data_IF_820104262702
#
_entry.id   IF_820104262702
#
_cell.length_a   1.000
_cell.length_b   1.000
_cell.length_c   1.000
_cell.angle_alpha   90.00
_cell.angle_beta   90.00
_cell.angle_gamma   90.00
#
_symmetry.space_group_name_H-M   'P 1'
#
loop_
_entity.id
_entity.type
_entity.pdbx_description
1 polymer ?
#
# COMPACT_ATOMS: atom_id res chain seq x y z
N UNK A 1 -21.32 7.59 -19.25
CA UNK A 1 -21.68 8.72 -18.10
C UNK A 1 -20.34 9.71 -17.79
N UNK A 2 -20.63 11.04 -17.64
CA UNK A 2 -19.45 12.10 -17.26
C UNK A 2 -19.56 11.17 -15.48
N UNK A 3 -17.86 12.32 -15.26
CA UNK A 3 -17.88 12.06 -13.83
C UNK A 3 -19.01 13.10 -13.19
N UNK A 4 -19.33 13.67 -13.81
CA UNK A 4 -20.39 14.93 -12.75
C UNK A 4 -21.94 14.19 -12.65
N UNK A 5 -22.13 13.59 -14.37
CA UNK A 5 -23.48 12.58 -14.20
C UNK A 5 -23.42 11.86 -12.95
N UNK A 6 -22.02 10.89 -12.87
CA UNK A 6 -21.89 9.61 -11.29
C UNK A 6 -22.09 9.83 -10.34
N UNK A 7 -21.24 11.51 -9.82
CA UNK A 7 -21.01 11.98 -8.74
C UNK A 7 -23.28 12.65 -8.25
N UNK A 8 -23.56 12.53 -8.91
CA UNK A 8 -25.18 12.80 -8.15
C UNK A 8 -26.16 11.41 -8.02
N UNK A 9 -25.40 10.18 -8.39
CA UNK A 9 -25.66 9.29 -8.12
C UNK A 9 -25.52 8.69 -6.43
N UNK A 10 -24.72 9.08 -5.96
CA UNK A 10 -24.31 9.41 -4.64
C UNK A 10 -25.29 10.26 -3.98
N UNK A 11 -25.55 8.96 -2.45
CA UNK A 11 -26.18 9.83 -1.19
C UNK A 11 -25.62 11.13 -0.75
N UNK A 12 -25.38 12.34 -1.47
CA UNK A 12 -24.74 13.74 -0.93
C UNK A 12 -25.99 14.50 -1.16
N UNK A 13 -25.89 15.34 0.45
CA UNK A 13 -26.75 16.31 0.58
C UNK A 13 -26.50 17.71 -0.27
N UNK A 14 -27.45 18.09 -1.00
CA UNK A 14 -27.31 19.85 -1.93
C UNK A 14 -27.10 19.56 -3.53
N UNK A 15 -26.70 20.38 -3.79
CA UNK A 15 -26.34 20.32 -5.31
C UNK A 15 -25.01 20.29 -5.86
N UNK A 16 -24.70 19.75 -6.69
CA UNK A 16 -23.56 19.24 -7.29
C UNK A 16 -23.16 20.54 -7.81
N UNK A 17 -21.33 21.16 -6.77
CA UNK A 17 -21.20 22.30 -7.91
C UNK A 17 -19.84 22.05 -8.54
N UNK A 18 -19.13 21.19 -8.36
CA UNK A 18 -17.73 20.94 -8.95
C UNK A 18 -17.63 19.71 -9.02
N UNK A 19 -16.50 19.08 -9.99
CA UNK A 19 -16.23 18.21 -9.81
C UNK A 19 -14.81 18.28 -10.76
N UNK A 20 -13.43 17.88 -9.81
CA UNK A 20 -11.75 18.13 -9.93
C UNK A 20 -11.19 17.17 -10.21
N UNK A 21 -10.44 16.30 -11.62
CA UNK A 21 -9.58 15.31 -11.27
C UNK A 21 -8.63 15.51 -10.34
N UNK A 22 -8.65 14.75 -9.31
CA UNK A 22 -7.68 14.17 -8.29
C UNK A 22 -6.14 14.06 -9.05
N UNK A 23 -4.96 14.74 -9.79
CA UNK A 23 -3.83 13.83 -10.02
C UNK A 23 -3.07 13.78 -9.14
N UNK A 24 -2.40 12.45 -8.91
CA UNK A 24 -1.92 11.49 -8.07
C UNK A 24 -2.14 10.22 -8.15
N UNK A 25 -3.16 9.89 -8.66
CA UNK A 25 -3.61 8.08 -8.41
C UNK A 25 -3.00 7.58 -9.65
N UNK A 26 -1.98 6.13 -8.93
CA UNK A 26 -1.82 5.30 -9.81
C UNK A 26 -2.56 4.21 -10.68
N UNK A 27 -3.40 3.72 -9.75
CA UNK A 27 -4.65 2.93 -9.99
C UNK A 27 -5.64 3.36 -10.77
N UNK A 28 -6.70 3.88 -10.19
CA UNK A 28 -8.13 4.72 -10.12
C UNK A 28 -7.88 5.76 -10.46
N UNK A 29 -8.98 6.37 -11.46
CA UNK A 29 -9.19 7.92 -12.01
C UNK A 29 -9.98 8.13 -10.71
N UNK A 30 -9.48 9.80 -10.08
CA UNK A 30 -9.57 9.79 -8.62
C UNK A 30 -10.19 11.61 -8.89
N UNK A 31 -11.33 11.75 -8.45
CA UNK A 31 -12.01 12.67 -8.68
C UNK A 31 -13.00 13.65 -7.08
N UNK A 32 -12.50 14.74 -7.12
CA UNK A 32 -13.30 15.59 -5.82
C UNK A 32 -14.17 16.12 -6.49
N UNK A 33 -15.47 15.71 -5.31
CA UNK A 33 -16.45 16.22 -5.62
C UNK A 33 -17.36 16.94 -4.68
N UNK A 34 -17.70 18.05 -4.81
CA UNK A 34 -18.35 19.18 -3.99
C UNK A 34 -19.91 19.50 -4.10
N UNK A 35 -20.33 19.26 -3.15
CA UNK A 35 -22.07 19.27 -3.13
C UNK A 35 -21.83 20.31 -2.17
N UNK A 36 -23.19 21.29 -2.18
CA UNK A 36 -23.23 22.40 -1.18
C UNK A 36 -24.68 22.69 -1.02
N UNK A 37 -25.00 22.89 -0.13
CA UNK A 37 -26.45 23.54 0.60
C UNK A 37 -26.85 24.46 0.96
N UNK A 38 -27.80 25.29 0.95
CA UNK A 38 -27.33 26.99 1.98
C UNK A 38 -26.60 27.34 2.97
N UNK A 39 -26.23 26.22 3.75
CA UNK A 39 -25.34 26.49 5.38
C UNK A 39 -24.05 25.37 5.27
N UNK A 40 -24.36 24.52 3.84
CA UNK A 40 -22.98 23.29 4.50
C UNK A 40 -22.49 23.12 2.89
N UNK A 41 -21.14 22.55 3.10
CA UNK A 41 -20.19 22.51 1.57
C UNK A 41 -20.27 21.08 1.95
N UNK A 42 -20.09 19.77 1.46
CA UNK A 42 -19.58 18.42 1.51
C UNK A 42 -19.12 18.31 0.57
N UNK A 43 -17.81 17.62 0.84
CA UNK A 43 -16.72 17.47 -0.18
C UNK A 43 -16.31 15.55 -0.12
N UNK A 44 -16.38 14.95 -0.67
CA UNK A 44 -16.04 13.54 -1.17
C UNK A 44 -15.06 13.52 -2.52
N UNK A 45 -14.33 11.92 -2.38
CA UNK A 45 -13.81 11.35 -3.31
C UNK A 45 -14.60 10.58 -4.11
N UNK A 46 -14.72 10.79 -5.36
CA UNK A 46 -15.61 10.36 -6.54
C UNK A 46 -14.09 9.13 -7.12
N UNK A 47 -14.29 7.99 -7.48
CA UNK A 47 -12.99 6.80 -7.80
C UNK A 47 -13.71 6.26 -8.69
N UNK A 48 -13.30 5.97 -10.11
CA UNK A 48 -13.81 4.60 -11.00
C UNK A 48 -13.09 3.62 -10.54
N UNK A 49 -13.24 2.75 -10.28
CA UNK A 49 -12.26 1.47 -9.95
C UNK A 49 -11.60 0.98 -11.29
N UNK A 50 -10.60 0.90 -11.26
CA UNK A 50 -9.43 -0.27 -12.42
C UNK A 50 -9.98 -1.27 -12.71
N UNK A 51 -11.12 -2.23 -13.90
CA UNK A 51 -11.40 -3.36 -13.84
C UNK A 51 -10.16 -4.24 -13.94
N UNK A 52 -8.98 -3.36 -14.64
CA UNK A 52 -8.10 -4.08 -15.07
C UNK A 52 -7.23 -4.91 -14.25
N UNK A 53 -6.58 -3.46 -13.04
CA UNK A 53 -6.19 -4.87 -11.70
C UNK A 53 -7.27 -5.54 -10.62
N UNK A 54 -8.67 -4.87 -10.57
CA UNK A 54 -9.24 -5.32 -9.61
C UNK A 54 -10.83 -5.76 -11.13
N UNK A 55 -10.79 -6.95 -11.20
CA UNK A 55 -11.43 -7.70 -12.16
C UNK A 55 -12.54 -7.74 -11.62
N UNK A 56 -12.56 -7.97 -10.15
CA UNK A 56 -14.17 -8.16 -9.11
C UNK A 56 -14.02 -6.92 -8.22
N UNK A 57 -14.66 -5.47 -9.03
CA UNK A 57 -14.87 -4.53 -7.94
C UNK A 57 -15.53 -4.52 -7.21
N UNK A 58 -16.69 -5.59 -6.89
CA UNK A 58 -17.66 -5.69 -6.03
C UNK A 58 -17.18 -6.33 -4.72
N UNK A 59 -15.86 -7.41 -4.49
CA UNK A 59 -15.00 -7.57 -3.94
C UNK A 59 -14.41 -6.83 -3.05
N UNK A 60 -14.14 -5.70 -3.87
CA UNK A 60 -12.82 -4.69 -2.83
C UNK A 60 -14.06 -3.76 -2.57
N UNK A 61 -15.47 -3.42 -2.82
CA UNK A 61 -16.24 -2.58 -2.08
C UNK A 61 -17.07 -3.79 -0.82
N UNK A 62 -16.91 -5.21 -0.91
CA UNK A 62 -17.18 -5.98 0.26
C UNK A 62 -16.67 -5.44 1.42
N UNK A 63 -15.07 -5.90 0.84
CA UNK A 63 -14.05 -5.94 2.27
C UNK A 63 -13.69 -4.48 2.60
N UNK A 64 -13.38 -3.51 1.99
CA UNK A 64 -13.54 -1.93 2.37
C UNK A 64 -14.87 -1.19 3.56
N UNK A 65 -16.16 -1.79 2.95
CA UNK A 65 -17.05 -1.83 3.45
C UNK A 65 -17.08 -2.38 5.03
N UNK A 66 -17.23 -4.08 5.12
CA UNK A 66 -17.01 -4.57 6.43
C UNK A 66 -15.70 -3.54 7.26
N UNK A 67 -14.77 -3.80 6.89
CA UNK A 67 -13.42 -3.79 6.93
C UNK A 67 -13.24 -1.48 8.08
N UNK A 68 -13.63 -0.86 6.97
CA UNK A 68 -14.06 0.23 7.58
C UNK A 68 -14.69 0.25 8.62
N UNK A 69 -16.35 0.00 8.11
CA UNK A 69 -17.28 -0.46 9.31
C UNK A 69 -16.86 -0.74 11.10
N UNK A 70 -15.94 -2.11 10.77
CA UNK A 70 -15.36 -2.55 12.06
C UNK A 70 -14.86 -1.83 12.56
N UNK A 71 -13.97 -0.80 11.86
CA UNK A 71 -12.49 -0.04 12.32
C UNK A 71 -12.87 1.10 12.81
N UNK A 72 -14.42 1.64 12.34
CA UNK A 72 -15.22 2.91 13.10
C UNK A 72 -15.74 2.58 14.36
N UNK A 73 -16.53 1.07 14.47
CA UNK A 73 -16.64 1.15 15.93
C UNK A 73 -15.98 1.05 17.00
N UNK A 74 -14.67 0.59 16.48
CA UNK A 74 -13.49 0.24 17.52
C UNK A 74 -12.66 1.39 17.67
N UNK A 75 -12.78 2.40 16.80
CA UNK A 75 -12.29 3.83 17.07
C UNK A 75 -13.02 4.59 17.86
N UNK A 76 -14.25 4.63 17.54
CA UNK A 76 -14.94 5.45 18.34
C UNK A 76 -15.30 4.79 19.86
N UNK A 77 -14.84 3.58 20.13
CA UNK A 77 -14.03 3.04 21.72
C UNK A 77 -13.35 3.78 22.02
N UNK A 78 -12.25 3.98 21.69
CA UNK A 78 -11.22 4.43 22.10
C UNK A 78 -10.96 6.26 21.87
N UNK A 79 -11.85 6.74 21.39
CA UNK A 79 -11.77 8.02 21.15
C UNK A 79 -11.69 8.91 21.89
N UNK A 80 -11.90 8.83 22.95
CA UNK A 80 -12.54 9.42 24.84
C UNK A 80 -10.56 9.52 24.91
N UNK A 81 -10.01 8.60 25.10
CA UNK A 81 -8.68 8.55 25.22
C UNK A 81 -7.58 8.24 23.91
N UNK A 82 -7.88 8.63 22.96
CA UNK A 82 -6.81 8.98 21.81
C UNK A 82 -6.04 10.46 21.88
N UNK A 83 -5.13 10.67 21.35
CA UNK A 83 -4.18 11.85 21.58
C UNK A 83 -4.58 12.23 20.33
N UNK A 84 -5.47 11.91 19.87
CA UNK A 84 -5.28 12.10 18.08
C UNK A 84 -6.92 11.98 17.95
N UNK A 85 -7.57 12.17 16.76
CA UNK A 85 -8.63 11.79 15.93
C UNK A 85 -7.67 10.44 14.77
N UNK A 86 -8.62 9.62 15.18
CA UNK A 86 -8.27 8.42 14.18
C UNK A 86 -9.32 8.62 13.13
N UNK A 87 -8.86 8.52 11.88
CA UNK A 87 -10.13 8.06 10.66
C UNK A 87 -9.83 7.33 9.63
N UNK A 88 -10.73 6.50 8.83
CA UNK A 88 -10.69 6.39 7.75
C UNK A 88 -11.92 6.71 6.83
N UNK A 89 -11.46 6.06 5.79
CA UNK A 89 -13.00 6.46 4.62
C UNK A 89 -14.00 5.99 4.86
N UNK A 90 -15.06 6.33 4.61
CA UNK A 90 -16.19 6.08 4.82
C UNK A 90 -16.81 6.11 3.26
N UNK A 91 -17.74 4.67 3.11
CA UNK A 91 -18.10 4.19 2.16
C UNK A 91 -19.67 5.61 2.03
N UNK A 92 -19.89 6.08 0.95
CA UNK A 92 -21.08 7.10 0.81
C UNK A 92 -21.87 6.11 -0.35
N UNK A 93 -22.97 5.61 0.10
CA UNK A 93 -23.90 4.46 -0.69
C UNK A 93 -24.24 5.74 -1.85
N UNK A 94 -25.10 4.66 -2.84
CA UNK A 94 -25.46 5.58 -3.72
C UNK A 94 -27.09 6.25 -3.20
N UNK A 95 -27.41 6.70 -3.87
CA UNK A 95 -29.35 7.06 -3.95
C UNK A 95 -30.30 5.32 -3.52
N UNK A 96 -29.59 4.94 -4.64
CA UNK A 96 -30.04 3.30 -4.13
C UNK A 96 -29.99 2.39 -2.76
N UNK A 97 -28.87 3.04 -2.19
CA UNK A 97 -28.70 2.11 -0.67
C UNK A 97 -27.35 0.97 -1.37
N UNK A 98 -26.81 1.22 -2.47
CA UNK A 98 -25.55 0.33 -2.85
C UNK A 98 -23.95 0.66 -2.83
N UNK A 99 -23.11 -0.03 -2.27
CA UNK A 99 -21.44 0.45 -1.57
C UNK A 99 -21.51 1.40 -2.99
N UNK A 100 -21.64 0.89 -4.22
CA UNK A 100 -21.00 1.55 -5.28
C UNK A 100 -22.29 1.85 -6.74
N UNK A 101 -22.09 2.33 -7.74
CA UNK A 101 -22.47 2.48 -9.18
C UNK A 101 -21.86 1.89 -10.28
N UNK A 102 -22.74 1.42 -11.10
CA UNK A 102 -22.45 0.67 -12.11
C UNK A 102 -22.75 1.40 -13.21
N UNK A 103 -21.95 1.99 -14.00
CA UNK A 103 -22.83 2.92 -15.27
C UNK A 103 -23.05 1.89 -16.24
N UNK A 104 -24.09 1.61 -16.38
CA UNK A 104 -24.98 0.99 -17.35
C UNK A 104 -24.50 0.63 -18.86
N UNK A 105 -24.15 1.81 -19.36
CA UNK A 105 -23.38 2.29 -21.00
C UNK A 105 -22.21 1.56 -20.77
N UNK A 106 -21.25 1.32 -19.78
CA UNK A 106 -19.63 0.74 -20.16
C UNK A 106 -19.62 -0.33 -19.26
N UNK A 107 -20.35 -0.34 -17.95
CA UNK A 107 -20.03 -1.38 -17.03
C UNK A 107 -19.16 -0.99 -15.74
N UNK A 108 -18.10 -0.03 -16.42
CA UNK A 108 -17.43 0.56 -15.29
C UNK A 108 -17.98 1.02 -13.94
N UNK A 109 -17.41 0.28 -12.64
CA UNK A 109 -17.63 1.01 -11.42
C UNK A 109 -17.02 1.82 -10.22
N UNK A 110 -17.87 2.50 -9.89
CA UNK A 110 -17.79 3.85 -8.97
C UNK A 110 -18.32 3.59 -7.85
N UNK A 111 -17.06 4.47 -6.74
CA UNK A 111 -17.32 4.41 -5.51
C UNK A 111 -17.47 5.97 -5.36
N UNK A 112 -18.17 6.30 -4.06
CA UNK A 112 -17.86 7.50 -3.70
C UNK A 112 -17.06 7.58 -2.00
N UNK A 113 -16.15 7.86 -1.76
CA UNK A 113 -15.87 7.82 -0.03
C UNK A 113 -15.89 9.00 0.26
N UNK A 114 -16.01 9.53 1.69
CA UNK A 114 -15.54 10.52 2.67
C UNK A 114 -14.25 11.02 2.51
N UNK A 115 -14.39 12.41 2.31
CA UNK A 115 -12.57 12.87 2.52
C UNK A 115 -12.19 12.80 3.84
N UNK A 116 -10.87 12.47 4.08
CA UNK A 116 -10.40 13.24 5.45
C UNK A 116 -10.02 14.28 5.75
N UNK A 117 -10.62 14.63 6.62
CA UNK A 117 -10.16 16.15 7.31
C UNK A 117 -8.86 16.17 7.44
N UNK A 118 -7.96 17.99 6.85
CA UNK A 118 -7.07 18.39 7.67
C UNK A 118 -6.05 17.66 7.86
N UNK A 119 -5.55 16.85 6.41
CA UNK A 119 -5.00 15.52 6.57
C UNK A 119 -3.99 16.03 5.10
N UNK A 120 -2.69 15.37 4.28
CA UNK A 120 -2.13 14.96 3.67
C UNK A 120 -1.21 14.12 3.55
N UNK A 121 -1.05 13.44 2.40
CA UNK A 121 -0.32 12.17 2.08
C UNK A 121 1.23 13.66 1.47
N UNK A 122 2.12 12.46 1.90
CA UNK A 122 3.69 13.23 1.52
C UNK A 122 4.11 12.29 0.32
N UNK A 123 4.58 12.91 -0.37
CA UNK A 123 5.70 11.33 -1.46
C UNK A 123 6.75 11.43 -1.19
N UNK A 124 7.52 11.68 -0.08
CA UNK A 124 8.15 10.91 1.07
C UNK A 124 8.14 11.36 2.44
N UNK A 125 8.93 10.41 3.05
CA UNK A 125 9.28 11.16 4.73
C UNK A 125 10.24 12.00 4.91
N UNK A 126 9.83 12.98 5.72
CA UNK A 126 10.70 14.08 5.37
C UNK A 126 11.68 14.48 6.76
N UNK A 127 11.02 13.43 8.02
CA UNK A 127 11.80 14.00 9.29
C UNK A 127 11.44 12.78 10.01
N UNK A 128 12.32 12.11 10.84
CA UNK A 128 12.37 11.43 12.20
C UNK A 128 11.12 10.66 12.76
N UNK A 129 10.22 12.34 12.72
CA UNK A 129 8.77 12.56 13.29
C UNK A 129 7.75 12.01 13.06
N UNK A 130 8.04 12.41 11.41
CA UNK A 130 6.95 11.88 10.67
C UNK A 130 7.05 10.47 10.20
N UNK A 131 8.71 9.81 10.10
CA UNK A 131 8.27 8.35 10.27
C UNK A 131 7.77 7.50 10.95
N UNK A 132 7.73 8.26 12.52
CA UNK A 132 6.91 7.85 13.83
C UNK A 132 5.77 7.59 13.30
N UNK A 133 5.62 8.74 12.96
CA UNK A 133 3.89 8.75 12.92
C UNK A 133 3.21 7.77 11.91
N UNK A 134 4.08 7.72 10.67
CA UNK A 134 3.68 6.79 9.79
C UNK A 134 3.65 5.46 10.20
N UNK A 135 4.63 4.41 11.32
CA UNK A 135 5.04 3.97 12.07
C UNK A 135 3.63 3.63 12.48
N UNK A 136 3.30 4.67 13.81
CA UNK A 136 2.06 4.63 14.59
C UNK A 136 0.74 4.37 14.13
N UNK A 137 0.32 5.01 12.69
CA UNK A 137 -1.06 5.07 11.85
C UNK A 137 -0.83 3.36 11.40
N UNK A 138 0.42 2.75 10.79
CA UNK A 138 0.00 1.11 10.77
C UNK A 138 -0.16 0.59 11.66
N UNK A 139 0.76 0.64 13.05
CA UNK A 139 0.58 -0.20 13.58
C UNK A 139 -0.72 -0.28 14.35
N UNK A 140 -1.02 1.28 14.23
CA UNK A 140 -2.57 1.35 14.24
C UNK A 140 -3.72 0.90 13.74
N UNK A 141 -3.79 0.64 12.67
CA UNK A 141 -4.67 0.43 11.54
C UNK A 141 -4.95 -1.16 11.85
N UNK A 142 -3.79 -2.07 11.68
CA UNK A 142 -3.24 -3.29 11.93
C UNK A 142 -4.10 -3.71 13.24
N UNK A 143 -3.79 -3.33 14.44
CA UNK A 143 -4.49 -2.80 15.72
C UNK A 143 -5.79 -3.24 15.65
N UNK A 144 -6.18 -2.16 15.28
CA UNK A 144 -7.99 -1.67 15.24
C UNK A 144 -8.49 -3.00 14.28
N UNK A 145 -8.26 -3.44 13.51
CA UNK A 145 -8.37 -4.55 12.31
C UNK A 145 -7.88 -6.37 12.73
N UNK A 146 -7.10 -6.23 13.34
CA UNK A 146 -6.48 -7.17 14.23
C UNK A 146 -7.58 -8.92 14.51
N UNK A 147 -8.16 -8.30 14.75
CA UNK A 147 -9.55 -9.65 15.32
C UNK A 147 -11.07 -9.75 14.43
N UNK A 148 -10.99 -8.86 13.21
CA UNK A 148 -11.81 -8.99 11.93
C UNK A 148 -11.49 -10.24 11.23
N UNK A 149 -12.73 -11.36 11.47
CA UNK A 149 -12.14 -12.68 10.69
C UNK A 149 -12.21 -12.44 9.36
N UNK A 150 -10.76 -13.26 9.08
CA UNK A 150 -10.60 -13.30 7.80
C UNK A 150 -11.31 -13.97 6.80
N UNK A 151 -12.49 -14.80 7.13
CA UNK A 151 -12.87 -15.62 6.68
C UNK A 151 -14.84 -15.34 6.07
N UNK A 152 -14.41 -13.66 6.59
CA UNK A 152 -15.62 -12.80 6.17
C UNK A 152 -14.85 -12.33 4.98
N UNK A 153 -13.51 -11.96 4.78
CA UNK A 153 -13.01 -11.48 3.51
C UNK A 153 -12.59 -12.03 2.27
N UNK A 154 -12.76 -11.37 0.94
CA UNK A 154 -12.66 -11.71 -0.31
C UNK A 154 -10.95 -11.83 -0.60
N UNK A 155 -10.30 -12.23 -1.52
CA UNK A 155 -8.75 -11.91 -2.08
C UNK A 155 -9.44 -11.11 -2.99
N UNK A 156 -9.49 -9.85 -2.84
CA UNK A 156 -9.23 -8.55 -3.84
C UNK A 156 -8.28 -9.02 -5.11
N UNK A 157 -7.22 -9.14 -4.82
CA UNK A 157 -5.83 -9.53 -5.46
C UNK A 157 -5.12 -10.73 -5.95
N UNK A 158 -5.98 -12.13 -5.98
CA UNK A 158 -4.94 -13.27 -5.42
C UNK A 158 -3.51 -13.12 -6.22
N UNK A 159 -2.97 -13.52 -5.04
CA UNK A 159 -1.35 -14.19 -5.47
C UNK A 159 -0.61 -12.28 -5.21
N UNK A 160 -0.85 -11.50 -5.10
CA UNK A 160 -0.65 -10.15 -4.19
C UNK A 160 0.27 -10.57 -2.96
N UNK A 161 1.83 -10.18 -3.08
CA UNK A 161 2.73 -9.96 -1.98
C UNK A 161 3.01 -11.94 -2.12
N UNK A 162 2.51 -12.49 -2.92
CA UNK A 162 2.97 -14.29 -2.87
C UNK A 162 4.16 -14.39 -3.57
N UNK A 163 5.50 -13.94 -2.97
CA UNK A 163 6.96 -13.48 -4.29
C UNK A 163 6.89 -14.49 -4.71
N UNK A 164 7.33 -15.91 -4.65
CA UNK A 164 7.34 -17.05 -5.14
C UNK A 164 6.85 -17.07 -6.93
N UNK A 165 5.38 -16.47 -6.84
CA UNK A 165 4.58 -16.18 -7.85
C UNK A 165 5.71 -15.71 -8.83
N UNK A 166 5.58 -14.30 -8.66
CA UNK A 166 6.23 -13.23 -8.97
C UNK A 166 7.60 -14.18 -9.54
N UNK A 167 8.52 -14.80 -8.84
CA UNK A 167 9.59 -14.98 -9.21
C UNK A 167 9.67 -16.41 -10.50
N UNK A 168 8.25 -17.09 -10.43
CA UNK A 168 7.92 -17.88 -11.42
C UNK A 168 8.03 -17.14 -12.73
N UNK A 169 6.60 -16.20 -12.49
CA UNK A 169 6.52 -15.72 -13.71
C UNK A 169 8.21 -15.07 -14.59
N UNK A 170 8.67 -14.12 -13.13
CA UNK A 170 10.23 -13.82 -13.66
C UNK A 170 10.93 -15.01 -14.72
N UNK A 171 10.77 -16.01 -14.52
CA UNK A 171 11.42 -17.34 -15.14
C UNK A 171 10.57 -17.34 -16.26
N UNK A 172 9.45 -17.59 -16.26
CA UNK A 172 8.81 -17.86 -17.42
C UNK A 172 9.09 -16.35 -19.16
N UNK A 173 9.19 -15.37 -18.09
CA UNK A 173 9.38 -13.95 -19.19
C UNK A 173 10.56 -14.26 -19.88
N UNK A 174 11.82 -14.77 -18.77
CA UNK A 174 13.46 -15.17 -19.03
C UNK A 174 13.03 -16.03 -20.03
N UNK A 175 12.54 -16.96 -19.96
CA UNK A 175 12.67 -18.01 -20.79
C UNK A 175 12.29 -18.09 -22.02
N UNK A 176 11.57 -16.72 -22.46
CA UNK A 176 10.98 -16.11 -24.11
C UNK A 176 11.98 -15.18 -24.85
N UNK A 177 12.08 -15.30 -26.14
CA UNK A 177 13.46 -15.03 -26.95
C UNK A 177 13.06 -12.99 -26.65
N UNK A 178 11.67 -12.90 -26.44
CA UNK A 178 11.89 -11.36 -26.43
C UNK A 178 12.15 -10.88 -24.94
N UNK A 179 12.20 -11.92 -23.83
CA UNK A 179 13.05 -11.17 -22.22
C UNK A 179 14.21 -11.94 -22.52
N UNK A 180 14.34 -12.61 -23.06
CA UNK A 180 16.22 -12.94 -22.68
C UNK A 180 17.03 -11.63 -24.02
N UNK A 181 16.19 -11.54 -24.98
CA UNK A 181 16.86 -9.88 -25.85
C UNK A 181 17.27 -8.79 -24.75
N UNK A 182 15.42 -8.23 -24.04
CA UNK A 182 15.79 -7.37 -23.05
C UNK A 182 16.86 -6.96 -21.95
N UNK A 183 16.70 -8.79 -21.49
CA UNK A 183 17.73 -8.99 -20.40
C UNK A 183 19.37 -8.61 -20.37
N UNK A 184 19.53 -8.92 -21.88
CA UNK A 184 21.10 -8.86 -22.46
C UNK A 184 20.89 -7.71 -23.04
N UNK A 185 20.20 -6.53 -23.45
CA UNK A 185 20.06 -5.64 -24.10
C UNK A 185 21.61 -4.43 -23.41
N UNK A 186 21.39 -4.42 -22.20
CA UNK A 186 22.56 -3.97 -21.67
C UNK A 186 23.04 -4.58 -20.21
N UNK A 187 24.49 -4.10 -19.84
CA UNK A 187 25.26 -4.51 -19.23
C UNK A 187 24.26 -4.61 -17.28
N UNK A 188 23.50 -3.20 -17.56
CA UNK A 188 22.62 -3.10 -16.16
C UNK A 188 21.09 -3.91 -16.42
N UNK A 189 20.37 -4.37 -17.36
CA UNK A 189 19.64 -5.04 -17.26
C UNK A 189 20.42 -6.52 -17.16
N UNK A 190 21.37 -6.92 -17.52
CA UNK A 190 21.98 -8.07 -17.00
C UNK A 190 22.49 -8.20 -15.40
N UNK A 191 22.63 -7.33 -14.98
CA UNK A 191 23.04 -6.91 -13.36
C UNK A 191 22.11 -7.13 -12.70
N UNK A 192 20.35 -6.23 -12.77
CA UNK A 192 19.32 -7.05 -12.35
C UNK A 192 19.11 -7.83 -12.35
N UNK A 193 18.88 -8.55 -13.48
CA UNK A 193 18.57 -10.04 -13.83
C UNK A 193 19.29 -10.83 -12.39
N UNK A 194 20.59 -11.01 -12.69
CA UNK A 194 21.44 -11.55 -11.77
C UNK A 194 21.40 -11.60 -10.69
N UNK A 195 21.09 -10.08 -9.89
CA UNK A 195 20.76 -9.73 -8.91
C UNK A 195 19.55 -10.56 -8.03
N UNK A 196 18.44 -10.69 -8.92
CA UNK A 196 17.45 -11.52 -8.84
C UNK A 196 17.67 -13.10 -8.46
N UNK A 197 18.43 -13.72 -9.30
CA UNK A 197 18.98 -14.21 -9.06
C UNK A 197 20.11 -15.21 -8.51
N UNK A 198 20.94 -14.87 -7.87
CA UNK A 198 21.45 -14.80 -6.33
C UNK A 198 20.49 -14.48 -5.18
N UNK A 199 19.73 -14.50 -5.43
CA UNK A 199 18.54 -13.85 -3.86
C UNK A 199 17.57 -15.30 -4.27
N UNK A 200 17.09 -16.16 -4.92
CA UNK A 200 15.94 -16.77 -5.32
C UNK A 200 15.63 -18.25 -4.02
N UNK A 201 16.58 -18.29 -2.99
CA UNK A 201 16.66 -19.28 -2.42
C UNK A 201 15.72 -18.37 -1.03
N UNK A 202 15.90 -17.31 -1.03
CA UNK A 202 15.39 -15.93 0.48
C UNK A 202 13.73 -15.93 0.27
N UNK A 203 13.32 -15.93 -1.42
CA UNK A 203 11.97 -15.22 -2.21
C UNK A 203 10.77 -16.07 -1.06
N UNK A 204 11.08 -17.22 -0.76
CA UNK A 204 9.65 -18.16 -0.46
C UNK A 204 9.48 -18.07 1.30
N UNK A 205 10.59 -17.29 2.01
CA UNK A 205 10.60 -17.05 3.16
C UNK A 205 9.61 -17.22 3.79
N UNK A 206 8.47 -16.16 3.74
CA UNK A 206 7.13 -16.21 4.34
C UNK A 206 5.94 -16.69 4.04
N UNK A 207 6.23 -17.10 3.06
CA UNK A 207 5.15 -18.38 2.26
C UNK A 207 5.88 -19.83 2.99
N UNK A 208 6.98 -20.28 3.60
CA UNK A 208 7.67 -21.58 3.61
C UNK A 208 7.03 -21.48 5.57
N UNK A 209 7.36 -20.39 6.15
CA UNK A 209 6.94 -20.16 7.52
C UNK A 209 5.08 -19.61 7.35
N UNK A 210 4.60 -19.70 6.97
CA UNK A 210 3.31 -19.79 6.84
C UNK A 210 2.68 -21.36 6.80
N UNK A 211 3.77 -22.08 5.88
CA UNK A 211 3.14 -23.81 5.51
C UNK A 211 3.34 -24.28 6.59
N UNK A 212 4.69 -23.78 7.30
CA UNK A 212 5.36 -24.73 8.16
C UNK A 212 4.15 -24.10 10.08
N UNK A 213 3.23 -23.34 10.07
CA UNK A 213 2.56 -23.13 10.83
C UNK A 213 3.23 -21.81 11.88
N UNK A 214 4.45 -21.67 11.17
CA UNK A 214 4.47 -20.18 12.16
C UNK A 214 4.50 -18.64 12.32
N UNK A 215 3.81 -18.58 10.74
CA UNK A 215 2.74 -17.66 10.67
C UNK A 215 1.78 -17.66 10.47
N UNK A 216 0.16 -16.75 10.61
CA UNK A 216 -0.59 -16.93 10.08
C UNK A 216 -1.38 -15.62 9.40
N UNK A 217 -2.02 -15.88 8.63
CA UNK A 217 -3.28 -14.69 8.01
C UNK A 217 -4.04 -14.21 8.66
N UNK A 218 -4.34 -13.03 8.10
CA UNK A 218 -4.58 -11.39 9.38
C UNK A 218 -4.90 -10.95 8.12
N UNK A 219 -6.39 -9.84 8.61
CA UNK A 219 -6.72 -8.66 7.71
C UNK A 219 -4.85 -8.24 7.47
N UNK A 220 -5.07 -7.36 6.18
CA UNK A 220 -4.22 -6.47 6.27
C UNK A 220 -4.47 -5.27 5.12
N UNK A 221 -3.18 -4.36 5.07
CA UNK A 221 -3.65 -3.35 4.21
C UNK A 221 -3.65 -3.80 2.91
N UNK A 222 -2.41 -3.85 2.50
CA UNK A 222 -1.94 -4.57 1.13
C UNK A 222 -0.97 -3.74 0.74
N UNK A 223 -1.31 -2.08 0.67
CA UNK A 223 -0.18 -1.35 0.21
C UNK A 223 0.29 0.03 0.58
N UNK A 224 0.72 -0.26 2.42
CA UNK A 224 0.58 0.76 3.14
C UNK A 224 1.60 1.73 3.22
N UNK A 225 2.30 2.16 1.31
CA UNK A 225 3.56 3.17 1.58
C UNK A 225 2.97 4.67 1.56
N UNK A 226 4.25 5.18 1.83
CA UNK A 226 4.07 6.65 3.13
C UNK A 226 2.79 7.49 2.23
N UNK A 227 2.96 7.48 1.02
CA UNK A 227 1.92 8.01 0.33
C UNK A 227 0.39 7.76 0.13
N UNK A 228 0.06 6.92 1.04
CA UNK A 228 -0.91 6.20 1.51
C UNK A 228 -1.63 6.78 3.59
N UNK A 229 -0.62 7.62 3.55
CA UNK A 229 -0.59 7.79 5.18
C UNK A 229 -0.76 9.33 5.31
N UNK A 230 -1.47 9.42 6.09
CA UNK A 230 -1.86 10.71 6.04
C UNK A 230 -1.81 11.47 6.95
N UNK A 231 -0.97 12.54 7.11
CA UNK A 231 -0.68 13.62 8.29
C UNK A 231 -1.84 15.00 8.80
N UNK A 232 -1.87 14.89 9.57
CA UNK A 232 -2.56 16.08 10.31
C UNK A 232 -1.50 17.43 10.20
N UNK A 233 -2.38 18.37 8.98
CA UNK A 233 -0.91 19.41 9.03
C UNK A 233 -0.95 20.43 10.38
N UNK A 234 -2.60 20.45 11.27
CA UNK A 234 -2.50 21.07 12.35
C UNK A 234 -1.39 21.02 13.73
N UNK A 235 -1.37 19.25 13.84
CA UNK A 235 -0.66 18.58 14.59
C UNK A 235 0.78 17.68 14.56
N UNK A 236 0.64 17.60 13.61
CA UNK A 236 1.93 16.92 12.74
C UNK A 236 1.92 15.61 13.00
N UNK A 237 0.24 15.30 13.77
CA UNK A 237 0.40 13.93 14.28
C UNK A 237 -0.58 12.58 12.86
N UNK A 238 0.18 11.46 12.60
CA UNK A 238 -0.72 10.69 11.68
C UNK A 238 -2.17 10.21 12.11
N UNK A 239 -3.24 10.48 11.50
CA UNK A 239 -4.25 10.29 11.44
C UNK A 239 -5.08 8.95 11.02
N UNK A 240 -4.70 8.76 9.50
CA UNK A 240 -5.47 8.05 8.75
C UNK A 240 -4.35 7.42 7.82
N UNK A 241 -5.12 5.65 7.37
CA UNK A 241 -4.56 5.45 6.39
C UNK A 241 -5.54 5.25 5.14
N UNK A 242 -4.79 5.48 3.72
CA UNK A 242 -6.43 5.19 2.54
C UNK A 242 -5.54 4.33 1.80
N UNK A 243 -6.62 4.21 0.43
CA UNK A 243 -5.80 3.40 -0.41
C UNK A 243 -6.35 1.72 -0.31
N UNK A 244 -7.38 1.64 0.60
CA UNK A 244 -8.06 0.34 1.14
C UNK A 244 -8.46 -0.68 0.11
N UNK A 245 -8.07 -0.68 -1.24
CA UNK A 245 -8.38 -1.58 -2.33
C UNK A 245 -7.65 -2.77 -2.28
N UNK A 246 -6.43 -2.99 -1.48
CA UNK A 246 -5.52 -4.07 -1.49
C UNK A 246 -6.11 -4.80 -0.40
N UNK A 247 -6.98 -4.43 0.73
CA UNK A 247 -7.71 -4.98 1.85
C UNK A 247 -8.07 -6.07 1.34
N UNK A 248 -6.91 -7.13 2.41
CA UNK A 248 -7.77 -8.85 1.75
C UNK A 248 -6.90 -9.36 3.00
N UNK A 249 -7.48 -10.85 3.18
CA UNK A 249 -6.17 -11.53 4.05
C UNK A 249 -5.16 -11.94 3.73
N UNK A 250 -3.87 -11.49 4.69
CA UNK A 250 -2.46 -11.74 4.38
C UNK A 250 -1.88 -12.11 5.54
N UNK A 251 -0.31 -11.95 5.49
CA UNK A 251 0.64 -11.78 5.82
C UNK A 251 1.07 -10.26 6.93
N UNK A 252 0.69 -9.91 8.10
CA UNK A 252 1.22 -8.44 8.36
C UNK A 252 2.39 -8.01 8.27
N UNK A 253 3.46 -9.18 7.65
CA UNK A 253 5.00 -8.62 7.46
C UNK A 253 4.67 -7.90 5.85
N UNK A 254 3.63 -8.15 4.98
CA UNK A 254 3.49 -7.46 3.98
C UNK A 254 3.45 -6.05 3.89
N UNK A 255 2.46 -5.52 4.44
CA UNK A 255 2.54 -4.60 5.35
C UNK A 255 3.58 -3.55 5.76
N UNK A 256 4.07 -4.40 6.85
CA UNK A 256 5.66 -3.88 7.70
C UNK A 256 6.53 -3.29 6.60
N UNK A 257 6.80 -4.31 5.66
CA UNK A 257 7.84 -4.37 4.96
C UNK A 257 7.60 -3.63 3.52
N UNK A 258 6.54 -3.08 2.90
CA UNK A 258 6.09 -2.03 1.83
C UNK A 258 6.26 -1.03 2.82
N UNK A 259 5.73 -0.66 4.14
CA UNK A 259 5.51 0.70 4.73
C UNK A 259 7.13 1.19 5.20
N UNK A 260 7.73 0.18 5.52
CA UNK A 260 9.03 -0.08 5.58
C UNK A 260 9.88 0.82 4.78
N UNK A 261 9.99 -0.15 3.50
CA UNK A 261 10.45 0.22 2.31
C UNK A 261 10.39 1.37 1.57
N UNK A 262 9.57 2.01 1.68
CA UNK A 262 8.56 3.35 1.48
C UNK A 262 8.72 4.70 2.16
N UNK A 263 9.16 4.19 3.72
CA UNK A 263 8.97 5.40 4.27
C UNK A 263 10.93 5.57 4.79
N UNK A 264 11.46 4.24 4.20
CA UNK A 264 12.78 4.72 4.84
C UNK A 264 13.72 4.98 3.61
N UNK A 265 13.39 5.15 2.70
CA UNK A 265 14.11 5.70 1.38
C UNK A 265 13.66 6.99 1.00
N UNK A 266 14.83 8.05 1.63
CA UNK A 266 14.65 9.58 1.68
C UNK A 266 14.87 9.87 -0.08
N UNK A 267 15.32 9.04 -0.80
CA UNK A 267 15.10 9.66 -2.61
C UNK A 267 14.04 9.23 -3.04
N UNK A 268 12.93 8.63 -2.28
CA UNK A 268 11.69 8.18 -2.77
C UNK A 268 11.51 7.18 -4.04
N UNK A 269 10.62 6.32 -4.40
CA UNK A 269 10.20 5.85 -5.65
C UNK A 269 10.97 5.68 -7.19
N UNK A 270 11.34 6.91 -6.96
CA UNK A 270 11.06 7.49 -8.65
C UNK A 270 12.49 9.01 -8.46
N UNK A 271 13.55 8.70 -8.02
CA UNK A 271 14.66 9.63 -7.79
C UNK A 271 15.29 10.74 -9.29
N UNK A 272 15.52 11.29 -9.21
CA UNK A 272 16.72 11.83 -9.95
C UNK A 272 17.89 11.77 -10.38
N UNK A 273 18.41 10.88 -8.95
CA UNK A 273 19.75 10.43 -8.70
C UNK A 273 19.68 9.28 -8.30
N UNK A 274 20.16 7.92 -8.68
CA UNK A 274 20.13 6.36 -8.09
C UNK A 274 21.27 6.70 -6.79
N UNK A 275 22.17 7.67 -6.75
CA UNK A 275 23.31 7.25 -6.02
C UNK A 275 22.67 7.44 -4.44
N UNK A 276 21.46 8.41 -4.57
CA UNK A 276 20.75 8.95 -3.41
C UNK A 276 19.89 8.00 -2.65
N UNK A 277 19.61 6.75 -3.59
CA UNK A 277 18.51 5.61 -3.16
C UNK A 277 19.81 4.74 -1.75
N UNK A 278 18.91 5.06 -0.82
CA UNK A 278 19.54 3.89 0.59
C UNK A 278 18.59 3.46 1.52
N UNK A 279 18.91 2.93 2.32
CA UNK A 279 17.72 2.70 3.53
C UNK A 279 17.77 3.15 4.87
N UNK A 280 18.07 3.95 4.91
CA UNK A 280 17.63 4.87 6.11
C UNK A 280 17.39 4.62 7.15
N UNK A 281 18.35 4.26 8.35
CA UNK A 281 18.24 3.53 9.40
C UNK A 281 17.41 4.30 10.90
N UNK A 282 18.26 5.76 10.23
CA UNK A 282 17.25 6.49 11.57
C UNK A 282 15.58 6.73 11.59
N UNK A 283 14.88 7.04 9.76
CA UNK A 283 13.78 6.62 9.75
C UNK A 283 13.45 5.45 9.91
N UNK A 284 13.93 4.69 9.59
CA UNK A 284 13.63 3.06 10.05
C UNK A 284 13.34 2.88 11.43
N UNK A 285 14.37 3.22 12.49
CA UNK A 285 14.02 3.40 13.80
C UNK A 285 13.16 4.17 14.00
N UNK A 286 13.02 5.09 13.68
CA UNK A 286 11.47 6.38 13.68
C UNK A 286 10.18 5.40 13.52
N UNK A 287 10.08 4.33 12.36
CA UNK A 287 8.45 4.08 12.26
C UNK A 287 8.73 2.76 13.20
N UNK A 288 9.67 1.76 13.35
CA UNK A 288 9.55 1.04 14.39
C UNK A 288 8.92 1.22 15.95
N UNK A 289 9.41 2.57 16.08
CA UNK A 289 9.16 3.38 17.52
C UNK A 289 8.00 3.56 17.51
N UNK A 290 7.46 3.40 16.44
CA UNK A 290 5.88 4.63 16.23
C UNK A 290 5.29 2.78 16.13
N UNK A 291 5.08 1.55 15.33
CA UNK A 291 4.70 1.21 15.00
C UNK A 291 4.51 0.17 16.35
N UNK A 292 5.21 -0.22 16.77
CA UNK A 292 5.60 -0.84 18.14
C UNK A 292 4.71 -0.82 19.11
N UNK A 293 4.51 0.66 19.55
CA UNK A 293 3.54 1.61 20.51
C UNK A 293 1.97 1.02 19.97
N UNK A 294 1.24 0.50 18.61
CA UNK A 294 0.27 0.01 18.67
C UNK A 294 0.28 -1.78 18.19
N UNK A 295 1.28 -2.08 17.94
CA UNK A 295 1.34 -3.58 17.76
C UNK A 295 1.80 -4.36 18.24
N UNK A 296 2.26 -4.35 19.33
CA UNK A 296 2.94 -5.06 20.44
C UNK A 296 1.82 -5.64 20.97
N UNK A 297 0.77 -5.35 20.94
CA UNK A 297 -0.62 -6.15 21.59
C UNK A 297 -0.84 -7.64 20.80
N UNK A 298 -0.78 -7.81 19.77
CA UNK A 298 -1.20 -8.79 18.69
C UNK A 298 -0.03 -9.27 18.12
N UNK A 299 1.36 -8.84 18.14
CA UNK A 299 2.32 -9.57 17.69
C UNK A 299 2.82 -11.05 18.20
N UNK A 300 3.17 -12.09 17.48
CA UNK A 300 3.25 -13.29 18.23
C UNK A 300 5.29 -13.18 18.26
N UNK A 301 5.77 -13.78 18.77
CA UNK A 301 7.03 -13.79 18.68
C UNK A 301 7.78 -14.27 17.42
N UNK A 302 7.04 -15.27 16.69
CA UNK A 302 7.04 -15.65 15.41
C UNK A 302 7.04 -14.82 14.17
N UNK A 303 5.96 -13.42 14.45
CA UNK A 303 5.34 -11.97 13.28
C UNK A 303 6.93 -11.16 14.25
N UNK A 304 7.54 -11.66 15.05
CA UNK A 304 8.71 -10.67 15.76
C UNK A 304 9.87 -10.56 14.35
N UNK A 305 10.24 -12.08 14.48
CA UNK A 305 11.08 -13.03 14.23
C UNK A 305 11.55 -12.67 12.49
N UNK A 306 9.85 -12.42 11.75
CA UNK A 306 10.32 -12.13 9.89
C UNK A 306 10.20 -11.07 9.67
N UNK A 307 10.16 -9.73 10.94
CA UNK A 307 10.00 -8.15 10.08
C UNK A 307 11.01 -8.25 9.48
N UNK A 308 12.21 -8.61 9.52
CA UNK A 308 13.48 -7.91 8.40
C UNK A 308 13.57 -8.99 7.55
N UNK A 309 12.95 -9.87 7.26
CA UNK A 309 12.41 -10.58 6.48
C UNK A 309 11.98 -10.19 5.06
N UNK A 310 10.84 -9.69 6.07
CA UNK A 310 9.75 -8.99 5.27
C UNK A 310 10.23 -7.37 4.50
N UNK A 311 10.49 -6.65 5.41
CA UNK A 311 11.32 -5.62 4.82
C UNK A 311 12.21 -6.13 3.32
N UNK A 312 13.13 -6.55 3.43
CA UNK A 312 14.04 -7.33 2.36
C UNK A 312 13.09 -7.64 1.32
N UNK A 313 12.74 -8.80 1.58
CA UNK A 313 11.44 -9.72 0.65
C UNK A 313 10.55 -8.55 -0.20
N UNK A 314 9.69 -7.67 0.16
CA UNK A 314 8.97 -6.61 -0.22
C UNK A 314 9.66 -5.81 -1.03
N UNK A 315 10.78 -5.34 -1.09
CA UNK A 315 11.70 -5.26 -1.34
C UNK A 315 12.24 -5.27 -2.96
N UNK A 316 12.35 -6.67 -2.62
CA UNK A 316 13.20 -7.35 -3.64
C UNK A 316 11.57 -7.85 -4.51
N UNK A 317 10.43 -8.33 -4.15
CA UNK A 317 9.60 -8.67 -5.10
C UNK A 317 8.96 -7.52 -5.95
N UNK A 318 9.28 -6.00 -5.50
CA UNK A 318 8.51 -5.06 -5.90
C UNK A 318 9.86 -4.72 -7.07
N UNK A 319 11.20 -4.62 -7.04
CA UNK A 319 12.18 -4.42 -7.85
C UNK A 319 11.98 -5.70 -8.70
N UNK A 320 11.55 -7.16 -8.70
CA UNK A 320 11.33 -8.01 -9.76
C UNK A 320 10.35 -7.53 -10.78
N UNK A 321 9.06 -7.02 -9.82
CA UNK A 321 7.97 -6.93 -10.68
C UNK A 321 8.06 -5.84 -11.60
N UNK A 322 9.09 -4.82 -11.27
CA UNK A 322 9.41 -3.64 -12.26
C UNK A 322 10.01 -4.17 -13.17
N UNK A 323 11.32 -5.27 -12.93
CA UNK A 323 12.08 -5.21 -14.17
C UNK A 323 11.42 -6.45 -14.43
N UNK A 324 10.47 -7.35 -14.49
CA UNK A 324 9.55 -8.62 -15.14
C UNK A 324 9.12 -7.59 -16.43
N UNK A 325 8.26 -6.91 -15.69
CA UNK A 325 7.11 -5.98 -16.13
C UNK A 325 7.75 -4.89 -17.93
N UNK A 326 9.36 -4.47 -17.66
CA UNK A 326 10.32 -4.63 -18.23
C UNK A 326 10.43 -5.04 -19.32
N UNK A 327 10.86 -6.27 -19.06
CA UNK A 327 11.54 -7.48 -19.72
C UNK A 327 9.97 -7.73 -21.18
N UNK A 328 8.90 -7.58 -20.14
CA UNK A 328 7.79 -8.10 -20.96
C UNK A 328 7.06 -6.49 -21.66
N UNK A 329 7.84 -5.76 -21.82
CA UNK A 329 7.51 -4.32 -22.49
C UNK A 329 6.32 -3.40 -21.62
N UNK A 330 6.41 -3.06 -20.43
CA UNK A 330 5.75 -2.51 -19.66
C UNK A 330 4.09 -2.54 -20.09
N UNK A 331 3.52 -3.59 -19.56
CA UNK A 331 1.90 -4.01 -19.94
C UNK A 331 1.47 -3.96 -18.41
N UNK A 332 1.91 -4.12 -17.39
CA UNK A 332 1.39 -4.02 -16.12
C UNK A 332 1.32 -2.40 -15.21
N UNK A 333 2.57 -1.63 -15.15
CA UNK A 333 2.62 -0.75 -14.51
C UNK A 333 2.67 0.43 -16.16
N UNK A 334 1.76 1.41 -15.51
CA UNK A 334 1.50 3.02 -16.13
C UNK A 334 3.22 3.49 -16.45
N UNK A 335 3.69 3.92 -17.33
CA UNK A 335 4.81 4.28 -17.83
C UNK A 335 4.77 5.34 -18.59
N UNK A 336 6.08 6.01 -18.25
CA UNK A 336 5.84 7.64 -19.17
C UNK A 336 6.84 7.44 -20.00
N UNK A 337 7.86 6.48 -20.03
CA UNK A 337 8.59 6.31 -21.61
C UNK A 337 9.30 4.38 -21.20
N UNK A 338 9.69 4.27 -22.70
CA UNK A 338 10.49 2.53 -22.48
C UNK A 338 11.27 2.11 -21.13
N UNK A 339 12.02 3.27 -20.38
CA UNK A 339 13.17 2.45 -19.35
C UNK A 339 11.94 2.80 -18.17
N UNK A 340 11.40 3.18 -17.74
CA UNK A 340 10.93 3.93 -16.37
C UNK A 340 11.21 2.92 -15.54
N UNK A 341 9.97 1.76 -16.27
CA UNK A 341 10.16 0.53 -15.21
C UNK A 341 11.47 -0.47 -14.91
N UNK A 342 12.23 -0.32 -15.89
CA UNK A 342 13.97 -0.32 -15.71
C UNK A 342 14.39 0.17 -14.44
N UNK A 343 14.56 1.47 -14.57
CA UNK A 343 14.62 2.58 -13.36
C UNK A 343 14.32 2.46 -12.50
N UNK A 344 12.68 2.02 -12.01
CA UNK A 344 12.09 2.17 -10.95
C UNK A 344 12.49 0.59 -10.22
N UNK A 345 12.62 -0.53 -11.29
CA UNK A 345 13.80 -1.89 -10.62
C UNK A 345 15.08 -1.58 -10.23
N UNK A 346 15.98 -0.92 -10.53
CA UNK A 346 16.84 -0.39 -10.03
C UNK A 346 16.78 0.31 -8.86
N UNK A 347 15.78 0.77 -9.00
CA UNK A 347 15.60 2.01 -7.30
C UNK A 347 15.32 0.39 -5.90
N UNK A 348 14.63 -0.10 -6.80
CA UNK A 348 14.06 -1.20 -5.57
C UNK A 348 15.25 -1.90 -5.62
N UNK A 349 16.18 -2.72 -6.58
CA UNK A 349 17.09 -3.45 -5.97
C UNK A 349 17.99 -2.56 -5.40
N UNK A 350 18.86 -1.69 -5.51
CA UNK A 350 19.69 -1.29 -5.07
C UNK A 350 19.16 -0.55 -3.66
N UNK A 351 17.65 -0.70 -3.21
CA UNK A 351 17.63 -0.39 -1.95
C UNK A 351 17.67 -1.54 -0.95
N UNK A 352 16.86 -2.92 -1.84
CA UNK A 352 17.39 -4.26 -1.21
C UNK A 352 18.61 -4.23 -1.04
N UNK A 353 19.54 -4.04 -1.73
CA UNK A 353 21.05 -4.48 -1.57
C UNK A 353 21.64 -3.27 0.29
N UNK A 354 20.69 -2.10 0.21
CA UNK A 354 21.18 -1.23 0.70
C UNK A 354 20.43 -1.81 2.57
N UNK A 355 19.47 -2.23 2.31
CA UNK A 355 18.79 -3.12 3.67
C UNK A 355 19.68 -4.35 3.78
N UNK A 356 19.89 -5.24 3.04
CA UNK A 356 21.12 -5.82 3.14
C UNK A 356 22.41 -5.84 3.39
N UNK A 357 23.15 -4.82 3.34
CA UNK A 357 24.20 -4.28 4.01
C UNK A 357 23.93 -3.78 5.37
N UNK A 358 22.85 -3.51 5.54
CA UNK A 358 22.55 -3.17 7.06
C UNK A 358 21.86 -4.10 7.71
N UNK A 359 21.58 -4.96 7.40
CA UNK A 359 21.21 -6.26 8.19
C UNK A 359 21.33 -5.75 9.53
N UNK A 360 22.11 -6.00 10.16
CA UNK A 360 22.74 -5.94 11.64
C UNK A 360 22.38 -4.77 12.29
N UNK A 361 22.18 -3.53 11.62
CA UNK A 361 21.53 -2.16 11.96
C UNK A 361 20.46 -2.62 12.43
N UNK A 362 19.33 -3.27 11.28
CA UNK A 362 18.13 -3.22 11.36
C UNK A 362 17.13 -4.15 12.43
N UNK A 363 17.97 -5.49 12.32
CA UNK A 363 17.64 -6.37 13.66
C UNK A 363 18.34 -6.00 14.85
N UNK A 364 19.06 -4.97 15.45
CA UNK A 364 19.46 -4.57 16.65
C UNK A 364 18.61 -3.14 16.77
N UNK A 365 17.61 -2.72 15.65
CA UNK A 365 16.30 -1.73 16.25
C UNK A 365 15.32 -2.77 16.20
N UNK A 366 15.29 -3.79 15.48
CA UNK A 366 13.81 -4.47 15.22
C UNK A 366 14.05 -4.81 17.08
N UNK A 367 15.13 -5.21 17.96
CA UNK A 367 15.34 -6.19 18.60
C UNK A 367 15.18 -5.63 19.59
N UNK A 368 15.48 -3.88 19.97
CA UNK A 368 15.56 -3.25 20.91
C UNK A 368 13.78 -2.76 21.01
N UNK A 369 12.76 -2.93 20.74
CA UNK A 369 11.77 -3.11 20.54
C UNK A 369 11.00 -4.17 20.77
N UNK A 370 11.47 -5.16 20.68
CA UNK A 370 10.76 -6.60 21.07
C UNK A 370 10.53 -6.44 22.33
N UNK A 371 10.95 -6.29 23.75
CA UNK A 371 11.31 -6.19 24.77
C UNK A 371 10.58 -5.52 25.71
N UNK A 372 9.84 -4.29 25.21
CA UNK A 372 9.10 -3.46 25.43
C UNK A 372 7.39 -3.62 25.06
#
# INVERSE_FOLDING_TARGET
MTPAEIARQFNVRGQLVAVTALGSGNVNDTYRAIFRTTSDEQQFVLQRINRHVFPQPEKVMANMRAVTEYAHRRIRVEAEHADRIWQLPRVISTRGGQDCFKDPENGDVWRALSMIASAYSHDKVETVEHAVEAGQVLGHFQRIISDFAVAQMEDTLPGFHIAPRYLKHFDEVVATAAGQRRRDATAESRRLGKFIDERRAFVPVLEDALARGELKQRPIHGDPKITNIMIDEITGKGTAIVDLDTVKPGLIHYDFGDAARSACNPAGEEPENLEDVYFDTDLFEGLVRGYFREASPFLTEADRAYLFDSVRLITLELGMRFYTDYLEGNRYFKVKNELQNLERARVQLKLCESIEAREGAIRRILSRYDLA
#
